data_IF_026823464011
#
_entry.id   IF_026823464011
#
_cell.length_a   1.000
_cell.length_b   1.000
_cell.length_c   1.000
_cell.angle_alpha   90.00
_cell.angle_beta   90.00
_cell.angle_gamma   90.00
#
_symmetry.space_group_name_H-M   'P 1'
#
loop_
_entity.id
_entity.type
_entity.pdbx_description
1 polymer ?
#
# COMPACT_ATOMS: atom_id res chain seq x y z
N UNK A 1 -18.81 2.67 -22.86
CA UNK A 1 -19.09 2.52 -20.99
C UNK A 1 -20.22 3.89 -21.57
N UNK A 2 -20.60 3.66 -19.92
CA UNK A 2 -21.18 5.31 -19.71
C UNK A 2 -20.91 6.11 -19.12
N UNK A 3 -21.65 7.42 -19.12
CA UNK A 3 -20.96 8.40 -18.45
C UNK A 3 -20.59 8.25 -16.80
N UNK A 4 -21.90 7.45 -15.71
CA UNK A 4 -20.97 7.22 -14.33
C UNK A 4 -20.38 6.14 -14.21
N UNK A 5 -19.87 5.27 -15.52
CA UNK A 5 -18.64 4.08 -15.12
C UNK A 5 -17.28 5.27 -15.78
N UNK A 6 -17.49 5.82 -16.37
CA UNK A 6 -16.51 6.86 -17.00
C UNK A 6 -15.85 7.46 -16.00
N UNK A 7 -17.08 8.67 -15.37
CA UNK A 7 -16.70 9.65 -13.87
C UNK A 7 -15.86 8.51 -12.62
N UNK A 8 -17.03 7.32 -12.18
CA UNK A 8 -16.15 6.47 -10.93
C UNK A 8 -14.93 6.04 -11.68
N UNK A 9 -14.18 5.85 -12.81
CA UNK A 9 -12.75 5.94 -13.05
C UNK A 9 -12.02 6.89 -13.00
N UNK A 10 -11.73 8.07 -13.24
CA UNK A 10 -11.36 8.97 -13.09
C UNK A 10 -11.56 9.76 -11.77
N UNK A 11 -12.83 9.42 -11.17
CA UNK A 11 -12.50 9.43 -9.46
C UNK A 11 -11.96 8.34 -9.03
N UNK A 12 -11.89 7.41 -9.19
CA UNK A 12 -10.80 6.46 -8.44
C UNK A 12 -9.29 6.41 -8.80
N UNK A 13 -8.94 7.09 -9.98
CA UNK A 13 -7.51 7.45 -10.41
C UNK A 13 -6.99 8.89 -9.62
N UNK A 14 -7.86 10.24 -9.39
CA UNK A 14 -7.71 10.76 -8.51
C UNK A 14 -7.33 10.79 -6.89
N UNK A 15 -8.35 9.74 -6.38
CA UNK A 15 -8.11 9.12 -5.15
C UNK A 15 -6.87 8.63 -5.24
N UNK A 16 -6.74 7.33 -6.01
CA UNK A 16 -5.33 6.72 -6.03
C UNK A 16 -4.18 8.04 -5.96
N UNK A 17 -4.06 8.62 -7.02
CA UNK A 17 -3.29 9.69 -6.94
C UNK A 17 -3.12 10.55 -5.29
N UNK A 18 -4.42 11.04 -4.74
CA UNK A 18 -4.45 11.57 -3.88
C UNK A 18 -3.57 10.27 -2.63
N UNK A 19 -3.71 8.69 -2.73
CA UNK A 19 -3.28 8.23 -1.46
C UNK A 19 -1.70 8.14 -1.92
N UNK A 20 -1.34 7.65 -3.04
CA UNK A 20 0.28 7.68 -3.38
C UNK A 20 0.92 9.18 -2.86
N UNK A 21 0.49 10.52 -2.86
CA UNK A 21 1.02 11.49 -2.28
C UNK A 21 1.02 11.66 -0.68
N UNK A 22 -0.18 10.92 -0.07
CA UNK A 22 -0.23 10.74 1.16
C UNK A 22 0.43 9.78 2.09
N UNK A 23 1.40 9.33 1.21
CA UNK A 23 2.21 7.98 1.67
C UNK A 23 3.15 8.01 2.95
N UNK A 24 3.10 9.57 2.91
CA UNK A 24 4.38 10.39 4.74
C UNK A 24 3.22 10.58 5.63
N UNK A 25 2.54 10.47 5.72
CA UNK A 25 1.17 11.26 6.39
C UNK A 25 -0.02 9.51 7.11
N UNK A 26 0.47 9.21 7.81
CA UNK A 26 -0.33 8.02 7.93
C UNK A 26 -2.10 8.08 8.32
N UNK A 27 -2.27 8.83 9.21
CA UNK A 27 -3.83 9.58 9.22
C UNK A 27 -4.49 9.48 7.96
N UNK A 28 -4.06 9.89 7.14
CA UNK A 28 -4.71 10.94 5.97
C UNK A 28 -4.44 9.68 4.79
N UNK A 29 -3.48 9.08 4.91
CA UNK A 29 -3.37 8.10 3.77
C UNK A 29 -4.04 7.12 4.23
N UNK A 30 -4.72 6.78 5.60
CA UNK A 30 -5.76 5.79 5.96
C UNK A 30 -7.23 6.12 5.58
N UNK A 31 -7.76 7.49 5.87
CA UNK A 31 -9.08 7.76 5.40
C UNK A 31 -8.88 7.51 3.85
N UNK A 32 -8.08 8.39 2.99
CA UNK A 32 -8.32 8.45 1.38
C UNK A 32 -8.38 6.57 1.18
N UNK A 33 -7.46 5.75 1.81
CA UNK A 33 -7.69 4.19 1.78
C UNK A 33 -9.18 3.55 1.59
N UNK A 34 -9.94 4.11 2.58
CA UNK A 34 -10.98 4.19 2.38
C UNK A 34 -12.32 4.55 1.45
N UNK A 35 -11.81 5.74 0.95
CA UNK A 35 -12.43 6.64 -0.10
C UNK A 35 -11.71 5.92 -0.73
N UNK A 36 -11.09 5.01 -1.68
CA UNK A 36 -10.71 4.24 -2.54
C UNK A 36 -10.86 3.52 -2.62
N UNK A 37 -11.43 2.45 -1.77
CA UNK A 37 -11.95 1.28 -1.50
C UNK A 37 -13.17 1.06 -1.90
N UNK A 38 -14.05 2.34 -1.23
CA UNK A 38 -15.64 3.38 -1.72
C UNK A 38 -15.77 3.29 -2.99
N UNK A 39 -15.09 3.81 -3.37
CA UNK A 39 -14.79 4.17 -5.25
C UNK A 39 -14.74 2.99 -6.10
N UNK A 40 -13.53 2.28 -5.71
CA UNK A 40 -13.38 0.89 -6.80
C UNK A 40 -14.63 0.00 -6.38
N UNK A 41 -15.47 -0.19 -5.20
CA UNK A 41 -16.52 -1.19 -4.79
C UNK A 41 -17.90 -0.63 -6.21
N UNK A 42 -17.85 0.94 -5.98
CA UNK A 42 -18.85 1.24 -6.87
C UNK A 42 -18.60 1.07 -8.45
N UNK A 43 -17.18 1.72 -8.81
CA UNK A 43 -16.51 1.49 -10.23
C UNK A 43 -16.64 -0.14 -10.66
N UNK A 44 -16.62 -0.81 -9.64
CA UNK A 44 -16.73 -2.57 -10.65
C UNK A 44 -18.37 -2.74 -9.88
N UNK A 45 -18.85 -2.11 -10.08
CA UNK A 45 -20.43 -2.26 -10.09
C UNK A 45 -20.95 -1.46 -11.21
N UNK A 46 -20.22 -0.62 -12.22
CA UNK A 46 -20.81 -0.47 -13.07
C UNK A 46 -19.87 -0.61 -14.86
N UNK A 47 -18.33 -1.06 -14.13
CA UNK A 47 -17.49 -1.17 -15.42
C UNK A 47 -17.51 -3.30 -15.83
N UNK A 48 -17.01 -3.41 -16.21
CA UNK A 48 -16.82 -4.92 -16.85
C UNK A 48 -15.56 -4.58 -16.46
N UNK A 49 -15.23 -6.22 -15.47
CA UNK A 49 -14.31 -6.30 -14.25
C UNK A 49 -12.86 -6.96 -15.15
N UNK A 50 -13.17 -7.39 -16.38
CA UNK A 50 -12.02 -7.35 -17.02
C UNK A 50 -11.60 -6.07 -17.96
N UNK A 51 -12.24 -4.83 -17.89
CA UNK A 51 -12.28 -3.61 -18.66
C UNK A 51 -10.68 -3.40 -18.12
N UNK A 52 -9.50 -2.66 -18.86
CA UNK A 52 -8.11 -2.25 -19.07
C UNK A 52 -7.95 -1.25 -17.97
N UNK A 53 -8.74 -0.43 -17.63
CA UNK A 53 -8.45 0.68 -17.04
C UNK A 53 -8.94 0.67 -15.82
N UNK A 54 -9.87 -0.17 -15.49
CA UNK A 54 -10.13 -0.93 -13.98
C UNK A 54 -9.14 -1.49 -13.61
N UNK A 55 -8.83 -2.98 -14.71
CA UNK A 55 -7.62 -3.62 -14.26
C UNK A 55 -6.54 -2.70 -13.52
N UNK A 56 -5.99 -1.42 -14.65
CA UNK A 56 -4.65 -0.46 -14.07
C UNK A 56 -4.94 0.22 -12.78
N UNK A 57 -5.94 0.45 -12.24
CA UNK A 57 -6.40 1.00 -11.39
C UNK A 57 -5.97 0.08 -9.78
N UNK A 58 -6.69 -1.22 -10.03
CA UNK A 58 -6.88 -2.08 -8.98
C UNK A 58 -5.36 -2.81 -8.69
N UNK A 59 -4.41 -2.53 -9.72
CA UNK A 59 -3.03 -2.58 -9.84
C UNK A 59 -2.16 -1.83 -8.91
N UNK A 60 -2.52 -0.48 -9.24
CA UNK A 60 -1.79 0.54 -8.28
C UNK A 60 -2.76 0.49 -7.24
N UNK A 61 -3.22 0.45 -6.50
CA UNK A 61 -4.10 -0.04 -5.25
C UNK A 61 -3.30 -1.34 -4.74
N UNK A 62 -3.50 -2.12 -5.15
CA UNK A 62 -2.26 -3.32 -4.87
C UNK A 62 -0.81 -2.53 -4.62
N UNK A 63 -0.22 -2.53 -5.22
CA UNK A 63 1.07 -1.77 -5.52
C UNK A 63 0.76 -0.55 -3.91
N UNK A 64 -0.01 0.02 -3.57
CA UNK A 64 0.00 1.30 -2.54
C UNK A 64 0.21 0.49 -1.51
N UNK A 65 -0.97 -0.58 -1.34
CA UNK A 65 -0.94 -1.37 0.19
C UNK A 65 0.32 -2.23 0.57
N UNK A 66 0.72 -2.89 -0.46
CA UNK A 66 2.46 -3.48 -0.97
C UNK A 66 3.64 -2.58 0.00
N UNK A 67 3.58 -1.36 -0.48
CA UNK A 67 3.87 -0.21 -0.28
C UNK A 67 4.02 -0.01 1.18
N UNK A 68 2.76 0.07 1.46
CA UNK A 68 2.19 0.82 2.87
C UNK A 68 2.65 -0.53 4.11
N UNK A 69 2.23 -2.05 4.02
CA UNK A 69 2.92 -2.79 4.41
C UNK A 69 4.39 -2.87 4.69
N UNK A 70 5.39 -2.95 3.94
CA UNK A 70 6.51 -2.94 4.19
C UNK A 70 7.01 -2.02 4.41
N UNK A 71 6.68 -0.35 4.27
CA UNK A 71 6.62 0.80 4.95
C UNK A 71 6.27 0.63 6.24
N UNK A 72 5.47 -0.17 7.11
CA UNK A 72 5.11 -1.17 8.05
C UNK A 72 6.01 -1.52 9.08
N UNK A 73 6.73 -2.45 8.26
CA UNK A 73 7.52 -3.66 8.48
C UNK A 73 9.00 -2.95 8.77
N UNK A 74 9.26 -2.53 7.83
CA UNK A 74 10.81 -1.59 7.77
C UNK A 74 10.49 -0.66 9.69
N UNK A 75 9.83 0.33 9.74
CA UNK A 75 9.37 0.87 10.78
C UNK A 75 9.30 0.04 12.29
N UNK A 76 8.87 -1.27 12.09
CA UNK A 76 8.70 -2.13 13.62
C UNK A 76 9.79 -2.04 14.12
N UNK A 77 10.02 -1.73 15.91
CA UNK A 77 11.26 -1.32 16.75
C UNK A 77 11.62 -3.59 16.25
N UNK A 78 10.85 -4.27 16.19
CA UNK A 78 10.98 -5.51 16.66
C UNK A 78 11.34 -6.00 15.27
N UNK A 79 11.69 -5.78 13.91
CA UNK A 79 12.64 -6.05 12.80
C UNK A 79 14.05 -6.17 13.17
N UNK A 80 14.32 -4.51 13.53
CA UNK A 80 16.07 -4.00 14.16
C UNK A 80 16.40 -5.09 14.89
N UNK A 81 15.46 -5.92 16.07
CA UNK A 81 15.99 -6.44 17.13
C UNK A 81 16.49 -7.84 16.62
N UNK A 82 16.21 -8.72 15.85
CA UNK A 82 16.75 -9.90 15.05
C UNK A 82 18.09 -9.96 14.21
N UNK A 83 18.86 -8.52 13.96
CA UNK A 83 20.13 -8.49 13.37
C UNK A 83 21.19 -8.46 14.31
N UNK A 84 20.57 -7.84 15.96
CA UNK A 84 21.58 -7.42 17.02
C UNK A 84 22.28 -8.90 17.66
N UNK A 85 21.72 -10.15 17.14
CA UNK A 85 22.24 -11.73 18.00
C UNK A 85 22.95 -12.00 16.98
N UNK A 86 23.77 -11.59 16.55
CA UNK A 86 24.97 -12.29 15.09
C UNK A 86 26.51 -11.40 15.34
N UNK A 87 26.28 -10.75 16.29
CA UNK A 87 27.82 -9.70 16.82
C UNK A 87 27.89 -10.08 17.93
N UNK A 88 28.07 -11.28 18.74
CA UNK A 88 29.18 -11.51 19.75
C UNK A 88 30.33 -11.58 19.27
N UNK A 89 31.34 -11.68 19.83
CA UNK A 89 32.65 -12.35 19.37
C UNK A 89 33.03 -13.02 20.47
N UNK A 90 32.89 -14.25 20.00
CA UNK A 90 32.98 -15.21 21.02
C UNK A 90 34.50 -14.90 21.73
N UNK A 91 34.91 -14.39 22.87
CA UNK A 91 35.94 -14.59 23.78
C UNK A 91 36.37 -15.75 24.13
N UNK A 92 36.94 -16.58 23.01
CA UNK A 92 37.82 -17.85 23.22
C UNK A 92 38.78 -17.50 24.67
N UNK A 93 38.41 -17.06 25.82
CA UNK A 93 39.61 -17.43 26.51
C UNK A 93 40.19 -18.51 27.18
N UNK A 94 41.57 -18.94 26.24
CA UNK A 94 42.28 -19.31 26.34
C UNK A 94 43.53 -19.22 27.28
N UNK A 95 42.93 -19.96 28.58
CA UNK A 95 44.02 -20.18 29.40
C UNK A 95 45.17 -21.19 29.13
N UNK A 96 46.59 -20.64 28.88
CA UNK A 96 47.59 -21.51 29.62
C UNK A 96 48.84 -20.18 29.41
#
# INVERSE_FOLDING_TARGET
MNEAAETALSELEQLLTQLNTSRREPDRFARISEAVLAKLEHATGLVDPDHPELTKLNRLLVSEFLFAARSAELRSPLSVANLSKYDQPKTSSSKY
#
